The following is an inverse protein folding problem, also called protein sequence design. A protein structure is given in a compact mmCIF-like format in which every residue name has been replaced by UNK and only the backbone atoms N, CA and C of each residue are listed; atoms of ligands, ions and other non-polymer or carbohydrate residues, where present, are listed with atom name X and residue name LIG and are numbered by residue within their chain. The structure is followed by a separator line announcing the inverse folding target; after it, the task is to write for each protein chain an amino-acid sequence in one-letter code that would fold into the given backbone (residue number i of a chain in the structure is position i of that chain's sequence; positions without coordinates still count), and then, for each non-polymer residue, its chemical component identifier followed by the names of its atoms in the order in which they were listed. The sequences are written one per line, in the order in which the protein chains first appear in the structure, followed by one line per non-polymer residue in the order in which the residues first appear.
data_IF_020887650098
#
_entry.id   IF_020887650098
#
_cell.length_a   1.000
_cell.length_b   1.000
_cell.length_c   1.000
_cell.angle_alpha   90.00
_cell.angle_beta   90.00
_cell.angle_gamma   90.00
#
_symmetry.space_group_name_H-M   'P 1'
#
loop_
_entity.id
_entity.type
_entity.pdbx_description
1 polymer ?
#
# COMPACT_ATOMS: atom_id res chain seq x y z
N UNK A 1 15.81 14.72 43.50
CA UNK A 1 15.55 15.42 41.88
C UNK A 1 16.08 13.41 41.23
N UNK A 2 15.09 13.47 40.55
CA UNK A 2 15.54 12.04 40.35
C UNK A 2 15.38 11.46 38.80
N UNK A 3 16.17 11.86 38.03
CA UNK A 3 15.95 11.98 36.45
C UNK A 3 15.79 10.67 36.33
N UNK A 4 14.74 10.34 35.09
CA UNK A 4 13.80 9.65 34.58
C UNK A 4 14.71 9.67 33.19
N UNK A 5 15.17 7.88 32.99
CA UNK A 5 16.26 7.71 31.91
C UNK A 5 15.11 7.86 30.59
N UNK A 6 15.42 8.49 29.64
CA UNK A 6 15.15 8.62 28.57
C UNK A 6 15.13 7.32 27.96
N UNK A 7 14.09 6.11 27.66
CA UNK A 7 13.90 5.02 26.72
C UNK A 7 14.92 4.91 25.41
N UNK A 8 15.35 3.98 25.50
CA UNK A 8 16.06 3.91 24.27
C UNK A 8 15.27 4.54 22.84
N UNK A 9 15.75 5.05 21.69
CA UNK A 9 15.64 5.24 20.61
C UNK A 9 15.89 3.91 19.96
N UNK A 10 15.21 2.68 19.24
CA UNK A 10 15.94 1.95 18.23
C UNK A 10 15.14 3.04 16.70
N UNK A 11 15.87 3.95 16.62
CA UNK A 11 15.80 5.04 15.40
C UNK A 11 16.95 5.07 14.75
N UNK A 12 17.56 3.39 14.43
CA UNK A 12 18.71 3.14 13.97
C UNK A 12 18.63 2.48 12.64
N UNK A 13 17.43 1.93 12.83
CA UNK A 13 17.35 0.80 11.52
C UNK A 13 16.45 1.00 10.79
N UNK A 14 16.32 2.75 10.45
CA UNK A 14 15.21 3.27 8.78
C UNK A 14 16.32 3.05 8.26
N UNK A 15 17.52 3.03 7.71
CA UNK A 15 18.31 3.23 6.77
C UNK A 15 18.74 1.92 6.05
N UNK A 16 18.42 0.71 6.73
CA UNK A 16 19.25 -0.41 6.13
C UNK A 16 18.37 -0.76 4.69
N UNK A 17 19.58 -0.53 3.36
CA UNK A 17 19.04 -1.07 2.24
C UNK A 17 17.78 -2.02 1.83
N UNK A 18 16.82 -1.33 1.30
CA UNK A 18 15.95 -2.46 1.19
C UNK A 18 16.54 -3.04 0.06
N UNK A 19 16.52 -4.41 0.28
CA UNK A 19 16.94 -5.46 -0.42
C UNK A 19 16.32 -5.07 -1.89
N UNK A 20 16.92 -5.42 -2.75
CA UNK A 20 16.34 -4.68 -4.50
C UNK A 20 14.99 -6.07 -4.61
N UNK A 21 13.91 -5.57 -5.00
CA UNK A 21 12.60 -6.78 -5.42
C UNK A 21 13.15 -7.47 -6.36
N UNK A 22 12.72 -8.86 -5.96
CA UNK A 22 12.99 -10.44 -7.09
C UNK A 22 12.01 -9.96 -8.26
N UNK A 23 12.43 -9.89 -9.24
CA UNK A 23 11.56 -10.04 -10.76
C UNK A 23 10.92 -11.63 -10.88
N UNK A 24 9.89 -12.02 -10.39
CA UNK A 24 9.27 -13.25 -10.80
C UNK A 24 8.14 -13.23 -11.52
N UNK A 25 8.14 -14.57 -12.36
CA UNK A 25 7.38 -14.65 -13.28
C UNK A 25 6.45 -15.49 -13.10
N UNK A 26 4.82 -15.74 -13.46
CA UNK A 26 3.92 -16.58 -13.64
C UNK A 26 2.52 -16.52 -14.57
N UNK A 27 1.81 -17.17 -14.72
CA UNK A 27 0.73 -17.16 -15.72
C UNK A 27 -0.65 -16.63 -14.94
N UNK A 28 -1.12 -15.86 -15.55
CA UNK A 28 -2.38 -15.10 -15.08
C UNK A 28 -3.15 -15.93 -14.82
N UNK A 29 -4.28 -15.64 -13.80
CA UNK A 29 -5.26 -16.94 -13.13
C UNK A 29 -6.62 -16.53 -14.21
N UNK A 30 -6.99 -15.28 -14.66
CA UNK A 30 -8.07 -14.96 -15.22
C UNK A 30 -7.57 -15.03 -16.62
N UNK A 31 -6.40 -14.77 -17.65
CA UNK A 31 -6.55 -15.11 -19.25
C UNK A 31 -5.52 -16.19 -19.28
N UNK A 32 -4.48 -16.68 -18.77
CA UNK A 32 -2.95 -17.21 -19.15
C UNK A 32 -2.10 -16.93 -19.65
N UNK A 33 -1.85 -15.74 -19.70
CA UNK A 33 -1.15 -14.39 -20.47
C UNK A 33 0.16 -14.75 -19.42
N UNK A 34 1.90 -15.33 -19.90
CA UNK A 34 2.48 -15.07 -19.11
C UNK A 34 3.17 -13.99 -18.78
N UNK A 35 3.03 -13.47 -17.73
CA UNK A 35 3.35 -12.11 -16.49
C UNK A 35 4.45 -12.69 -15.74
N UNK A 36 5.03 -11.41 -15.95
CA UNK A 36 6.54 -10.75 -14.84
C UNK A 36 5.79 -9.47 -13.86
N UNK A 37 6.06 -9.86 -12.46
CA UNK A 37 5.98 -9.00 -11.22
C UNK A 37 7.19 -9.19 -10.29
N UNK A 38 6.96 -8.06 -9.16
CA UNK A 38 7.76 -8.13 -8.41
C UNK A 38 7.64 -8.83 -6.76
N UNK A 39 8.01 -9.16 -6.26
CA UNK A 39 8.05 -9.99 -5.08
C UNK A 39 6.40 -10.58 -5.05
N UNK A 40 6.55 -11.84 -6.43
CA UNK A 40 5.22 -12.45 -6.53
C UNK A 40 3.85 -11.49 -6.37
N UNK A 41 4.19 -10.43 -6.57
CA UNK A 41 3.22 -9.36 -7.11
C UNK A 41 2.86 -9.24 -8.74
N UNK A 42 1.47 -9.46 -9.05
CA UNK A 42 1.40 -9.74 -9.78
C UNK A 42 0.01 -8.82 -10.97
N UNK A 43 0.17 -7.89 -11.93
CA UNK A 43 -0.94 -7.04 -12.27
C UNK A 43 -0.68 -7.53 -13.81
N UNK A 44 -1.88 -7.85 -14.53
CA UNK A 44 -1.90 -8.75 -15.89
C UNK A 44 -1.99 -7.00 -16.98
N UNK A 45 -1.43 -6.79 -17.79
CA UNK A 45 -1.79 -5.37 -18.58
C UNK A 45 -2.35 -5.97 -19.80
N UNK A 46 -3.29 -6.96 -20.09
CA UNK A 46 -3.86 -8.00 -20.74
C UNK A 46 -5.44 -7.71 -20.20
N UNK A 47 -5.58 -8.49 -19.16
CA UNK A 47 -7.14 -8.81 -18.77
C UNK A 47 -7.44 -7.47 -17.29
N UNK A 48 -6.83 -6.92 -17.18
CA UNK A 48 -6.39 -6.17 -15.89
C UNK A 48 -6.55 -7.07 -14.64
N UNK A 49 -6.71 -8.32 -14.64
CA UNK A 49 -6.04 -8.90 -13.21
C UNK A 49 -5.35 -8.63 -12.23
N UNK A 50 -5.35 -8.67 -11.10
CA UNK A 50 -4.49 -8.10 -10.02
C UNK A 50 -4.96 -9.55 -9.04
N UNK A 51 -3.70 -9.81 -8.21
CA UNK A 51 -3.65 -10.69 -7.58
C UNK A 51 -3.91 -9.93 -5.94
N UNK A 52 -4.52 -10.91 -4.99
CA UNK A 52 -4.61 -10.46 -3.47
C UNK A 52 -2.86 -9.89 -3.48
N UNK A 53 -3.01 -8.70 -2.53
CA UNK A 53 -1.41 -8.32 -2.10
C UNK A 53 -1.39 -9.10 -0.81
N UNK A 54 -1.48 -9.63 -0.37
CA UNK A 54 -1.38 -10.88 1.05
C UNK A 54 -0.86 -12.14 0.00
N UNK A 55 -0.09 -12.24 -1.24
CA UNK A 55 0.04 -13.21 -1.89
C UNK A 55 1.55 -13.12 -2.31
N UNK A 56 1.79 -11.88 -2.03
CA UNK A 56 3.28 -11.38 -2.18
C UNK A 56 4.17 -12.29 -1.42
N UNK A 57 5.52 -12.19 -1.70
CA UNK A 57 6.72 -13.01 -1.09
C UNK A 57 7.13 -12.22 -0.24
N UNK A 58 7.10 -11.10 -0.25
CA UNK A 58 7.39 -10.17 0.61
C UNK A 58 6.18 -9.41 1.42
N UNK A 59 6.02 -9.56 3.10
CA UNK A 59 5.54 -8.81 3.43
C UNK A 59 5.40 -6.65 3.29
N UNK A 60 4.17 -6.54 3.21
CA UNK A 60 4.07 -5.16 3.19
C UNK A 60 4.69 -4.20 4.32
N UNK A 61 5.48 -3.35 4.12
CA UNK A 61 5.91 -1.92 5.06
C UNK A 61 4.47 -2.03 5.57
N UNK A 62 4.52 -1.49 6.77
CA UNK A 62 3.88 -1.33 8.18
C UNK A 62 3.77 0.32 7.63
N UNK A 63 2.24 0.94 8.03
CA UNK A 63 2.22 2.44 8.40
C UNK A 63 3.24 2.93 9.36
N UNK A 64 3.73 2.59 9.89
CA UNK A 64 5.07 3.03 11.08
C UNK A 64 6.92 2.85 10.18
N UNK A 65 6.65 2.59 8.83
CA UNK A 65 7.71 2.00 8.27
C UNK A 65 7.39 2.76 6.79
N UNK A 66 6.36 3.76 6.72
CA UNK A 66 5.93 4.23 5.44
C UNK A 66 7.06 5.78 5.55
N UNK A 67 7.75 6.19 4.64
CA UNK A 67 8.31 7.52 4.68
C UNK A 67 7.40 8.77 5.21
N UNK A 68 6.40 8.63 3.85
CA UNK A 68 4.89 9.45 3.27
C UNK A 68 4.06 9.70 4.67
N UNK A 69 4.11 8.51 5.46
CA UNK A 69 3.01 8.61 6.49
C UNK A 69 2.69 9.67 6.73
N UNK A 70 1.71 10.10 7.15
CA UNK A 70 0.75 11.74 8.16
C UNK A 70 1.17 11.37 9.16
N UNK A 71 1.37 12.28 9.71
CA UNK A 71 1.59 12.52 11.41
C UNK A 71 0.25 12.19 11.69
N UNK A 72 0.37 11.94 13.06
CA UNK A 72 -0.83 11.30 14.23
C UNK A 72 -1.25 12.26 14.35
N UNK A 73 -3.12 12.51 14.35
CA UNK A 73 -4.03 13.33 14.70
C UNK A 73 -4.34 14.53 13.42
N UNK A 74 -3.56 14.14 12.04
CA UNK A 74 -4.58 14.96 10.89
C UNK A 74 -5.84 14.47 11.27
N UNK A 75 -6.46 14.77 10.53
CA UNK A 75 -8.39 14.98 10.87
C UNK A 75 -8.29 14.44 9.65
N UNK A 76 -9.38 13.24 9.23
CA UNK A 76 -9.98 12.54 8.14
C UNK A 76 -10.46 13.67 7.05
N UNK A 77 -9.63 14.18 5.84
CA UNK A 77 -10.55 15.43 4.97
C UNK A 77 -12.19 15.13 5.31
N UNK A 78 -13.20 16.35 5.88
CA UNK A 78 -14.30 16.31 5.53
C UNK A 78 -14.59 15.82 4.15
N UNK A 79 -15.52 14.57 4.06
CA UNK A 79 -15.72 13.91 2.50
C UNK A 79 -16.24 15.03 1.73
N UNK A 80 -15.68 14.93 0.54
CA UNK A 80 -16.13 16.61 -0.54
C UNK A 80 -18.23 16.17 -1.02
N UNK A 81 -18.50 17.12 -0.76
CA UNK A 81 -20.25 16.84 -1.22
C UNK A 81 -20.22 16.28 -2.15
N UNK A 82 -21.29 15.20 -2.32
CA UNK A 82 -21.59 14.93 -3.98
C UNK A 82 -21.68 15.76 -4.92
N UNK A 83 -21.03 14.90 -5.90
CA UNK A 83 -20.75 16.14 -6.99
C UNK A 83 -22.48 16.28 -8.12
N UNK A 84 -22.43 17.16 -8.88
CA UNK A 84 -23.62 17.43 -9.54
C UNK A 84 -24.44 16.06 -10.03
N UNK A 85 -23.80 14.81 -10.49
CA UNK A 85 -24.25 13.53 -11.08
C UNK A 85 -24.63 12.85 -9.93
N UNK A 86 -25.21 12.96 -8.90
CA UNK A 86 -25.45 12.24 -7.75
C UNK A 86 -27.01 13.03 -7.14
N UNK A 87 -27.35 13.54 -8.46
CA UNK A 87 -28.85 14.06 -7.70
C UNK A 87 -30.02 13.20 -8.75
N UNK A 88 -30.63 12.43 -7.77
CA UNK A 88 -31.77 11.49 -8.24
C UNK A 88 -32.82 12.80 -9.19
N UNK A 89 -33.43 12.13 -10.31
CA UNK A 89 -34.32 12.38 -11.38
C UNK A 89 -35.47 13.07 -10.69
N UNK A 90 -35.66 14.13 -11.36
CA UNK A 90 -36.75 14.74 -10.55
C UNK A 90 -37.72 14.55 -11.56
N UNK A 91 -38.52 13.93 -11.35
CA UNK A 91 -39.61 12.74 -12.01
C UNK A 91 -40.98 13.90 -11.92
N UNK A 92 -41.64 14.18 -13.09
CA UNK A 92 -42.49 14.91 -13.34
C UNK A 92 -43.83 14.37 -13.10
#
# INVERSE_FOLDING_TARGET
MTRRPTGADPSADATAPLLAPELTEAECRRCGTYIAGLDGRYACGVCGWVNDHSEGHRRLPRADEDPDRPPRGRKRPKPLPPGPEDAPPTGR
#
